data_IF_107660243213
#
_entry.id   IF_107660243213
#
_cell.length_a   1.000
_cell.length_b   1.000
_cell.length_c   1.000
_cell.angle_alpha   90.00
_cell.angle_beta   90.00
_cell.angle_gamma   90.00
#
_symmetry.space_group_name_H-M   'P 1'
#
loop_
_entity.id
_entity.type
_entity.pdbx_description
1 polymer ?
#
# COMPACT_ATOMS: atom_id res chain seq x y z
N UNK A 1 -5.04 -20.56 27.36
CA UNK A 1 -4.27 -20.34 26.31
C UNK A 1 -4.51 -21.01 24.88
N UNK A 2 -3.67 -20.03 23.80
CA UNK A 2 -3.85 -20.53 22.06
C UNK A 2 -2.76 -19.87 21.55
N UNK A 3 -2.82 -20.55 20.69
CA UNK A 3 -1.70 -20.21 19.57
C UNK A 3 -2.26 -19.33 18.63
N UNK A 4 -1.25 -18.81 18.15
CA UNK A 4 -1.45 -17.77 16.92
C UNK A 4 -2.24 -18.11 16.23
N UNK A 5 -3.23 -17.46 15.74
CA UNK A 5 -4.27 -18.06 14.45
C UNK A 5 -3.41 -17.99 12.70
N UNK A 6 -3.79 -18.94 12.21
CA UNK A 6 -3.43 -18.68 10.58
C UNK A 6 -3.51 -17.46 10.13
N UNK A 7 -4.22 -17.04 10.26
CA UNK A 7 -4.61 -15.70 9.55
C UNK A 7 -4.03 -14.27 10.56
N UNK A 8 -3.01 -13.76 10.81
CA UNK A 8 -3.16 -12.79 11.28
C UNK A 8 -3.81 -11.43 11.91
N UNK A 9 -4.92 -11.21 11.04
CA UNK A 9 -6.12 -10.49 10.94
C UNK A 9 -7.14 -11.16 11.90
N UNK A 10 -7.16 -12.12 12.82
CA UNK A 10 -8.19 -12.69 13.48
C UNK A 10 -7.96 -12.08 14.46
N UNK A 11 -9.38 -11.82 15.08
CA UNK A 11 -9.49 -10.70 15.98
C UNK A 11 -8.52 -11.14 17.58
N UNK A 12 -8.11 -12.23 17.82
CA UNK A 12 -7.10 -12.93 18.59
C UNK A 12 -5.72 -11.66 18.71
N UNK A 13 -5.47 -11.50 17.48
CA UNK A 13 -4.01 -10.73 17.44
C UNK A 13 -4.03 -8.87 17.93
N UNK A 14 -5.19 -8.90 18.03
CA UNK A 14 -5.32 -7.44 18.43
C UNK A 14 -5.71 -7.51 19.84
N UNK A 15 -6.04 -8.59 20.49
CA UNK A 15 -6.70 -8.65 21.64
C UNK A 15 -5.48 -8.91 22.20
N UNK A 16 -4.10 -9.99 21.43
CA UNK A 16 -3.25 -10.46 22.26
C UNK A 16 -2.54 -9.48 22.45
N UNK A 17 -1.78 -8.26 21.53
CA UNK A 17 -0.96 -7.05 21.12
C UNK A 17 -1.73 -6.10 22.12
N UNK A 18 -3.05 -5.50 22.18
CA UNK A 18 -3.57 -5.06 23.21
C UNK A 18 -3.20 -5.67 24.70
N UNK A 19 -3.18 -6.67 25.22
CA UNK A 19 -3.49 -7.05 26.38
C UNK A 19 -1.39 -7.28 26.82
N UNK A 20 -0.86 -7.30 25.66
CA UNK A 20 0.90 -7.15 25.54
C UNK A 20 0.90 -5.39 26.06
N UNK A 21 0.82 -4.64 25.45
CA UNK A 21 0.74 -3.67 25.48
C UNK A 21 0.48 -2.55 26.94
N UNK A 22 -0.91 -3.44 27.69
CA UNK A 22 -1.34 -3.03 28.73
C UNK A 22 0.02 -3.49 29.90
N UNK A 23 1.23 -3.77 29.74
CA UNK A 23 1.91 -4.22 30.61
C UNK A 23 1.03 -4.85 31.79
N UNK A 24 0.29 -5.89 31.90
CA UNK A 24 -0.16 -6.43 33.20
C UNK A 24 0.33 -7.70 33.17
N UNK A 25 -0.43 -8.89 34.09
CA UNK A 25 -0.07 -9.85 34.00
C UNK A 25 -1.27 -10.85 33.32
N UNK A 26 -2.03 -10.15 32.34
CA UNK A 26 -2.69 -10.83 31.45
C UNK A 26 -1.81 -11.36 30.18
N UNK A 27 -0.82 -10.88 29.98
CA UNK A 27 -0.50 -11.53 28.79
C UNK A 27 1.11 -12.31 29.44
N UNK A 28 1.10 -13.39 28.58
CA UNK A 28 1.94 -13.99 28.93
C UNK A 28 2.33 -14.89 27.56
N UNK A 29 3.85 -15.01 26.79
CA UNK A 29 3.80 -16.19 25.70
C UNK A 29 5.21 -16.71 26.02
N UNK A 30 4.77 -18.12 26.17
CA UNK A 30 5.51 -19.52 25.95
C UNK A 30 6.01 -20.20 24.57
N UNK A 31 7.43 -20.06 24.89
CA UNK A 31 7.87 -20.36 23.52
C UNK A 31 8.50 -21.65 23.92
N UNK A 32 8.64 -23.36 22.89
CA UNK A 32 9.13 -24.09 22.76
C UNK A 32 10.83 -23.76 23.67
N UNK A 33 11.67 -22.61 23.51
CA UNK A 33 13.06 -22.55 23.62
C UNK A 33 12.85 -22.41 25.44
N UNK A 34 11.57 -22.14 25.48
CA UNK A 34 11.41 -21.27 27.48
C UNK A 34 11.06 -22.74 28.25
N UNK A 35 10.49 -23.43 27.76
CA UNK A 35 9.91 -25.17 27.85
C UNK A 35 11.12 -25.87 28.72
N UNK A 36 11.14 -25.83 30.11
CA UNK A 36 12.14 -26.26 30.87
C UNK A 36 12.01 -28.28 30.45
N UNK A 37 11.18 -28.44 30.69
CA UNK A 37 11.15 -30.11 30.53
C UNK A 37 10.89 -30.86 29.35
N UNK A 38 11.46 -29.91 27.92
CA UNK A 38 11.84 -30.36 26.71
C UNK A 38 13.45 -30.37 26.45
N UNK A 39 14.07 -31.29 26.49
CA UNK A 39 15.16 -31.73 25.95
C UNK A 39 15.95 -31.15 24.90
N UNK A 40 17.37 -30.29 24.54
CA UNK A 40 17.27 -29.87 23.73
C UNK A 40 16.94 -30.65 22.55
N UNK A 41 17.47 -32.20 22.55
CA UNK A 41 17.12 -33.11 21.29
C UNK A 41 15.88 -33.30 21.31
N UNK A 42 14.78 -33.43 22.19
CA UNK A 42 13.19 -33.40 21.64
C UNK A 42 13.07 -31.88 20.85
N UNK A 43 13.66 -30.69 21.48
CA UNK A 43 13.39 -29.69 20.83
C UNK A 43 13.77 -29.56 19.54
N UNK A 44 14.64 -30.27 19.06
CA UNK A 44 15.36 -30.27 17.42
C UNK A 44 14.16 -31.07 16.74
N UNK A 45 14.05 -32.11 17.43
CA UNK A 45 13.10 -33.39 16.76
C UNK A 45 11.72 -32.51 16.12
N UNK A 46 11.25 -31.26 17.63
CA UNK A 46 9.65 -30.76 17.13
C UNK A 46 9.70 -30.23 16.01
N UNK A 47 10.80 -29.43 15.91
CA UNK A 47 11.35 -27.95 15.02
C UNK A 47 11.41 -28.75 13.50
N UNK A 48 12.14 -30.03 13.64
CA UNK A 48 12.70 -30.30 11.92
C UNK A 48 11.18 -31.17 12.03
N UNK A 49 10.46 -31.89 12.83
CA UNK A 49 9.53 -32.02 12.15
C UNK A 49 8.43 -31.42 11.55
N UNK A 50 8.11 -30.28 12.21
CA UNK A 50 7.36 -28.65 11.99
C UNK A 50 8.29 -28.10 10.49
N UNK A 51 9.13 -29.08 9.83
CA UNK A 51 9.53 -28.63 9.00
C UNK A 51 10.95 -26.97 8.90
N UNK A 52 11.56 -27.31 9.67
CA UNK A 52 12.50 -26.39 10.71
C UNK A 52 12.09 -24.81 10.95
N UNK A 53 12.68 -24.30 11.74
CA UNK A 53 12.40 -23.17 12.45
C UNK A 53 11.94 -21.77 11.67
N UNK A 54 12.31 -21.85 10.47
CA UNK A 54 12.03 -21.18 9.62
C UNK A 54 10.32 -21.46 8.91
N UNK A 55 10.40 -22.40 9.40
CA UNK A 55 9.05 -22.82 8.58
C UNK A 55 7.65 -21.94 9.35
N UNK A 56 6.12 -21.61 8.96
CA UNK A 56 5.63 -20.95 8.99
C UNK A 56 4.47 -21.52 9.98
N UNK A 57 4.80 -22.90 10.09
CA UNK A 57 4.19 -24.06 11.13
C UNK A 57 4.66 -23.58 12.64
N UNK A 58 6.09 -23.84 12.11
CA UNK A 58 7.23 -24.44 13.07
C UNK A 58 7.31 -22.77 14.01
N UNK A 59 7.09 -21.27 13.75
CA UNK A 59 7.13 -19.66 14.06
C UNK A 59 5.80 -19.59 14.96
N UNK A 60 4.60 -20.40 14.35
CA UNK A 60 3.39 -20.27 14.88
C UNK A 60 3.04 -20.75 16.09
N UNK A 61 3.77 -22.32 15.70
CA UNK A 61 2.89 -23.59 17.21
C UNK A 61 4.34 -23.62 18.00
N UNK A 62 5.41 -23.36 17.96
CA UNK A 62 6.57 -23.10 18.98
C UNK A 62 7.01 -22.18 19.08
N UNK A 63 6.68 -21.06 18.02
CA UNK A 63 7.45 -19.60 19.17
C UNK A 63 6.52 -18.72 18.86
N UNK A 64 5.14 -19.13 19.49
CA UNK A 64 4.06 -18.29 19.24
C UNK A 64 3.97 -16.73 18.23
N UNK A 65 4.75 -17.31 17.21
CA UNK A 65 4.64 -15.46 16.28
C UNK A 65 3.05 -15.60 15.31
N UNK A 66 3.01 -14.10 15.05
CA UNK A 66 2.06 -14.13 14.15
C UNK A 66 2.13 -13.82 12.98
N UNK A 67 2.71 -14.94 12.13
CA UNK A 67 3.33 -15.07 10.77
C UNK A 67 2.02 -15.53 9.96
N UNK A 68 2.33 -14.55 8.74
CA UNK A 68 1.77 -15.17 7.04
C UNK A 68 2.06 -16.15 6.46
N UNK A 69 1.25 -17.28 5.70
CA UNK A 69 1.85 -18.32 4.76
C UNK A 69 2.20 -17.72 3.62
N UNK A 70 3.66 -17.61 3.25
CA UNK A 70 4.41 -16.84 2.32
C UNK A 70 3.72 -17.49 1.19
N UNK A 71 3.45 -18.61 1.08
CA UNK A 71 2.44 -19.11 -0.50
C UNK A 71 1.23 -18.58 -0.22
N UNK A 72 0.53 -17.77 0.30
CA UNK A 72 -0.78 -17.09 0.18
C UNK A 72 -0.31 -15.60 0.61
N UNK A 73 0.97 -15.08 1.08
CA UNK A 73 0.69 -13.74 1.07
C UNK A 73 0.46 -12.59 -0.50
N UNK A 74 -0.32 -11.97 -0.52
CA UNK A 74 -0.18 -11.34 -1.45
C UNK A 74 0.98 -10.53 -2.11
N UNK A 75 1.89 -10.27 -0.85
CA UNK A 75 3.29 -9.17 -1.40
C UNK A 75 3.77 -9.99 -0.37
N UNK A 76 4.45 -11.13 -0.97
CA UNK A 76 5.83 -11.79 0.25
C UNK A 76 6.77 -10.66 0.02
N UNK A 77 7.08 -10.11 -0.49
CA UNK A 77 8.72 -9.08 -0.84
C UNK A 77 8.61 -8.52 0.48
N UNK A 78 7.41 -7.70 0.86
CA UNK A 78 6.69 -6.86 1.43
C UNK A 78 8.04 -7.02 3.29
N UNK A 79 8.20 -7.85 3.29
CA UNK A 79 8.27 -8.73 4.70
C UNK A 79 10.19 -8.07 4.83
N UNK A 80 10.60 -8.88 3.81
CA UNK A 80 12.09 -8.89 3.02
C UNK A 80 12.39 -7.28 2.75
N UNK A 81 11.90 -6.24 2.28
CA UNK A 81 11.63 -5.26 2.46
C UNK A 81 11.04 -4.01 3.07
N UNK A 82 10.32 -3.97 4.09
CA UNK A 82 9.68 -3.18 4.76
C UNK A 82 10.11 -2.14 5.22
N UNK A 83 11.88 -1.97 5.33
CA UNK A 83 12.63 -0.95 5.90
C UNK A 83 12.53 0.09 4.55
N UNK A 84 13.11 -0.56 3.44
CA UNK A 84 12.44 0.61 2.09
C UNK A 84 11.36 0.87 1.59
N UNK A 85 10.20 -0.08 2.06
CA UNK A 85 9.08 0.74 1.76
C UNK A 85 8.63 1.57 2.41
N UNK A 86 8.29 1.15 4.12
CA UNK A 86 8.10 1.93 5.19
C UNK A 86 9.15 3.02 5.15
N UNK A 87 8.52 4.30 5.03
CA UNK A 87 9.70 5.33 5.04
C UNK A 87 9.00 6.73 5.16
N UNK A 88 9.46 7.83 6.30
CA UNK A 88 9.20 9.19 5.81
C UNK A 88 10.16 10.02 4.94
N UNK A 89 9.75 10.22 3.91
CA UNK A 89 9.92 11.24 2.79
C UNK A 89 9.49 12.55 2.79
N UNK A 90 10.79 13.35 2.60
CA UNK A 90 10.01 15.02 1.95
C UNK A 90 9.50 14.73 0.90
N UNK A 91 8.11 15.38 0.96
CA UNK A 91 7.92 15.61 -0.25
C UNK A 91 8.59 16.54 -1.34
N UNK A 92 8.77 16.41 -2.45
CA UNK A 92 9.47 17.66 -3.10
C UNK A 92 9.01 18.38 -3.94
N UNK A 93 9.17 19.92 -4.12
CA UNK A 93 8.80 21.50 -4.77
C UNK A 93 7.75 20.91 -5.57
N UNK A 94 8.30 19.84 -6.31
CA UNK A 94 7.61 19.81 -7.72
C UNK A 94 7.12 18.29 -7.89
N UNK A 95 5.78 17.73 -7.70
CA UNK A 95 5.50 16.33 -7.80
C UNK A 95 4.24 16.05 -8.44
N UNK A 96 3.59 15.07 -9.37
CA UNK A 96 2.75 14.89 -9.99
C UNK A 96 2.03 13.77 -8.39
N UNK A 97 0.58 14.77 -8.29
CA UNK A 97 -0.21 14.08 -7.49
C UNK A 97 -1.16 12.86 -8.10
N UNK A 98 -1.51 12.05 -6.41
CA UNK A 98 -2.22 10.85 -7.52
C UNK A 98 -2.88 10.55 -6.30
N UNK A 99 -4.99 10.73 -6.43
CA UNK A 99 -5.46 10.09 -5.60
C UNK A 99 -6.39 8.89 -6.34
N UNK A 100 -6.37 7.73 -5.57
CA UNK A 100 -6.63 6.41 -5.92
C UNK A 100 -7.21 5.68 -4.96
N UNK A 101 -8.68 5.19 -4.90
CA UNK A 101 -9.63 4.59 -4.18
C UNK A 101 -10.20 3.75 -4.49
N UNK A 102 -10.47 2.53 -3.56
CA UNK A 102 -10.63 1.22 -3.84
C UNK A 102 -11.99 1.42 -2.64
N UNK A 103 -13.04 1.32 -3.13
CA UNK A 103 -14.70 1.65 -2.71
C UNK A 103 -15.35 0.50 -2.25
N UNK A 104 -15.74 0.47 -1.24
CA UNK A 104 -16.23 -0.82 -0.71
C UNK A 104 -17.76 -0.04 0.53
N UNK A 105 -18.64 -0.68 0.12
CA UNK A 105 -19.58 -0.46 1.11
C UNK A 105 -19.75 -1.30 2.67
N UNK A 106 -19.24 -2.59 2.11
CA UNK A 106 -19.89 -3.33 3.00
C UNK A 106 -18.29 -3.52 3.95
N UNK A 107 -17.38 -3.25 2.98
CA UNK A 107 -15.95 -3.72 3.36
C UNK A 107 -15.23 -2.16 3.77
N UNK A 108 -13.53 -1.86 3.36
CA UNK A 108 -13.57 -0.84 3.76
C UNK A 108 -13.38 0.03 2.41
N UNK A 109 -13.80 1.16 2.42
CA UNK A 109 -13.20 2.33 0.99
C UNK A 109 -11.66 2.86 1.81
N UNK A 110 -10.77 2.64 0.46
CA UNK A 110 -9.04 2.88 1.12
C UNK A 110 -8.98 3.33 0.14
N UNK A 111 -8.38 5.01 0.40
CA UNK A 111 -8.23 5.82 -0.84
C UNK A 111 -6.63 6.09 0.07
N UNK A 112 -5.35 6.03 -1.22
CA UNK A 112 -4.07 6.37 -1.10
C UNK A 112 -4.02 7.79 -2.00
N UNK A 113 -3.31 9.16 -1.21
CA UNK A 113 -3.30 10.43 -1.54
C UNK A 113 -1.66 10.05 -1.78
N UNK A 114 -1.23 9.66 -2.82
CA UNK A 114 0.06 9.31 -3.55
C UNK A 114 0.97 11.10 -4.53
N UNK A 115 2.21 10.55 -4.62
CA UNK A 115 2.68 11.35 -5.40
C UNK A 115 3.76 10.54 -5.93
N UNK A 116 4.35 11.19 -7.25
CA UNK A 116 5.78 10.42 -7.78
C UNK A 116 7.10 11.47 -7.29
N UNK A 117 7.89 10.41 -6.82
CA UNK A 117 9.24 11.13 -6.27
C UNK A 117 10.22 11.12 -7.31
N UNK A 118 10.10 12.14 -8.15
CA UNK A 118 11.11 12.03 -9.24
C UNK A 118 12.73 11.27 -9.22
N UNK A 119 13.06 12.22 -8.20
CA UNK A 119 14.63 12.00 -8.02
C UNK A 119 14.85 10.59 -7.23
N UNK A 120 13.79 10.03 -6.11
CA UNK A 120 14.12 8.63 -5.93
C UNK A 120 13.13 7.42 -6.87
N UNK A 121 12.80 7.95 -8.06
CA UNK A 121 12.02 7.22 -9.13
C UNK A 121 11.30 6.32 -7.89
N UNK A 122 10.65 6.55 -7.29
CA UNK A 122 9.06 6.17 -5.96
C UNK A 122 8.57 6.72 -6.46
N UNK A 123 7.19 6.11 -6.06
CA UNK A 123 5.79 6.34 -6.14
C UNK A 123 5.83 6.12 -4.24
N UNK A 124 5.16 7.16 -3.38
CA UNK A 124 5.17 7.66 -2.24
C UNK A 124 3.65 7.24 -2.09
N UNK A 125 3.26 6.93 -1.22
CA UNK A 125 1.60 6.87 -0.20
C UNK A 125 1.92 7.93 0.61
N UNK A 126 2.10 8.61 0.79
CA UNK A 126 1.49 9.98 1.82
C UNK A 126 0.88 10.28 2.66
N UNK A 127 -0.15 9.67 2.66
CA UNK A 127 -1.79 9.55 3.45
C UNK A 127 -2.74 8.44 2.88
N UNK A 128 -3.53 8.00 3.76
CA UNK A 128 -4.74 7.43 3.72
C UNK A 128 -5.79 8.16 4.05
N UNK A 129 -7.13 8.01 3.35
CA UNK A 129 -8.56 7.58 3.83
C UNK A 129 -9.19 6.43 3.92
N UNK A 130 -9.31 6.13 5.32
CA UNK A 130 -10.27 4.88 4.84
C UNK A 130 -11.49 4.98 5.62
N UNK A 131 -12.80 4.18 5.54
CA UNK A 131 -13.75 4.27 5.87
C UNK A 131 -14.53 3.42 5.74
N UNK A 132 -15.54 2.96 6.34
CA UNK A 132 -16.35 1.68 6.55
C UNK A 132 -18.10 2.27 6.80
N UNK A 133 -18.75 1.70 6.30
CA UNK A 133 -20.18 2.10 5.96
C UNK A 133 -20.74 3.10 5.57
N UNK A 134 -19.14 3.99 4.53
CA UNK A 134 -19.50 5.01 4.63
C UNK A 134 -20.30 5.00 2.94
N UNK A 135 -21.08 6.26 2.97
CA UNK A 135 -21.62 6.52 1.33
C UNK A 135 -20.75 7.35 0.71
N UNK A 136 -20.97 6.79 -1.09
CA UNK A 136 -19.94 7.89 -1.81
C UNK A 136 -19.73 9.13 -1.38
N UNK A 137 -20.91 9.78 -1.21
CA UNK A 137 -20.66 11.07 -1.51
C UNK A 137 -19.66 11.40 -0.07
N UNK A 138 -19.94 10.69 1.15
CA UNK A 138 -18.91 10.51 2.65
C UNK A 138 -17.43 10.09 2.03
N UNK A 139 -17.28 9.65 1.10
CA UNK A 139 -15.63 8.97 0.65
C UNK A 139 -15.55 10.24 -0.25
N UNK A 140 -16.40 11.11 -0.95
CA UNK A 140 -15.69 12.26 -1.60
C UNK A 140 -15.66 13.04 -1.05
N UNK A 141 -16.10 13.70 0.06
CA UNK A 141 -16.07 14.74 1.28
C UNK A 141 -14.38 14.55 1.65
N UNK A 142 -14.46 13.25 2.28
CA UNK A 142 -13.53 12.96 3.16
C UNK A 142 -12.07 12.96 2.19
N UNK A 143 -12.30 12.26 0.90
CA UNK A 143 -10.78 12.67 0.48
C UNK A 143 -10.60 14.05 -0.05
N UNK A 144 -11.60 15.10 -0.36
CA UNK A 144 -11.55 16.45 -0.84
C UNK A 144 -10.76 16.81 0.12
N UNK A 145 -11.06 16.84 1.60
CA UNK A 145 -10.70 17.45 2.89
C UNK A 145 -9.67 16.97 2.76
N UNK A 146 -8.76 15.81 2.71
CA UNK A 146 -7.62 15.17 3.23
C UNK A 146 -6.86 16.38 1.95
N UNK A 147 -6.86 15.88 0.97
CA UNK A 147 -6.46 16.45 0.20
C UNK A 147 -6.55 18.10 0.08
N UNK A 148 -6.92 18.47 0.65
CA UNK A 148 -6.80 20.02 0.54
C UNK A 148 -5.79 20.60 1.85
N UNK A 149 -6.12 19.41 2.84
CA UNK A 149 -5.21 19.59 4.58
C UNK A 149 -3.81 19.46 4.03
N UNK A 150 -3.39 18.22 3.36
CA UNK A 150 -2.13 17.58 2.78
C UNK A 150 -1.76 18.46 1.39
N UNK A 151 -2.28 18.84 0.75
CA UNK A 151 -1.69 19.98 -0.81
C UNK A 151 -2.22 20.88 -0.83
N UNK A 152 -2.93 21.56 0.22
CA UNK A 152 -3.30 22.85 0.13
C UNK A 152 -4.48 22.94 -0.94
N UNK A 153 -4.65 24.10 -1.84
CA UNK A 153 -4.96 24.68 -3.24
C UNK A 153 -4.56 23.70 -4.07
N UNK A 154 -3.96 22.48 -4.45
CA UNK A 154 -3.42 21.95 -5.17
C UNK A 154 -3.96 20.97 -5.42
N UNK A 155 -4.75 21.19 -6.41
CA UNK A 155 -5.68 19.72 -6.65
C UNK A 155 -4.66 18.29 -7.43
N UNK A 156 -4.99 17.05 -6.98
CA UNK A 156 -3.75 15.91 -7.74
C UNK A 156 -4.52 15.89 -9.28
N UNK A 157 -3.03 16.18 -9.90
CA UNK A 157 -3.02 15.52 -11.49
C UNK A 157 -4.27 14.68 -12.13
N UNK A 158 -4.24 13.87 -11.43
CA UNK A 158 -4.67 12.35 -11.52
C UNK A 158 -5.64 11.83 -10.30
N UNK A 159 -7.03 11.19 -10.52
CA UNK A 159 -7.98 10.65 -9.69
C UNK A 159 -8.49 9.32 -10.45
N UNK A 160 -8.12 8.11 -9.87
CA UNK A 160 -8.89 7.30 -9.94
C UNK A 160 -9.55 5.92 -8.95
N UNK A 161 -11.05 5.93 -9.18
CA UNK A 161 -11.50 4.88 -8.65
C UNK A 161 -11.62 3.52 -8.53
N UNK A 162 -11.70 2.32 -8.28
CA UNK A 162 -12.26 1.46 -8.45
C UNK A 162 -13.73 1.33 -7.83
N UNK A 163 -14.71 1.86 -8.38
CA UNK A 163 -15.95 2.04 -8.07
C UNK A 163 -17.01 1.96 -9.34
N UNK A 164 -18.28 1.81 -9.27
CA UNK A 164 -19.63 1.75 -10.10
C UNK A 164 -19.80 3.25 -10.53
N UNK A 165 -20.21 3.55 -11.66
CA UNK A 165 -20.33 5.34 -12.52
C UNK A 165 -21.14 5.63 -11.15
N UNK A 166 -21.88 5.17 -10.98
CA UNK A 166 -23.23 5.89 -9.93
C UNK A 166 -22.20 6.07 -8.21
N UNK A 167 -21.45 5.47 -7.99
CA UNK A 167 -20.63 5.82 -6.83
C UNK A 167 -20.16 6.90 -6.68
N UNK A 168 -19.33 6.37 -8.62
CA UNK A 168 -18.43 8.34 -8.66
C UNK A 168 -19.31 9.46 -8.60
N UNK A 169 -20.63 8.89 -8.96
CA UNK A 169 -21.36 10.29 -9.21
C UNK A 169 -21.36 10.74 -7.80
N UNK A 170 -22.04 9.82 -7.05
CA UNK A 170 -22.30 9.74 -5.93
C UNK A 170 -20.91 10.39 -5.23
N UNK A 171 -19.99 10.53 -5.09
CA UNK A 171 -18.74 11.01 -4.59
C UNK A 171 -18.64 12.56 -4.89
N UNK A 172 -18.51 13.01 -6.60
CA UNK A 172 -18.89 14.32 -6.68
C UNK A 172 -19.57 15.15 -6.85
N UNK A 173 -21.15 14.56 -6.32
CA UNK A 173 -22.16 14.85 -6.29
C UNK A 173 -21.86 15.65 -4.38
N UNK A 174 -21.95 14.75 -3.77
CA UNK A 174 -21.87 14.76 -2.09
C UNK A 174 -20.67 15.59 -1.73
N UNK A 175 -19.11 15.73 -2.04
CA UNK A 175 -18.11 16.82 -2.44
C UNK A 175 -18.14 17.62 -2.84
N UNK A 176 -19.07 18.27 -3.81
CA UNK A 176 -19.65 19.29 -4.33
C UNK A 176 -20.33 20.63 -3.12
N UNK A 177 -19.37 22.18 -3.37
CA UNK A 177 -20.17 22.90 -2.21
C UNK A 177 -21.46 23.55 -3.06
N UNK A 178 -22.58 23.62 -2.10
CA UNK A 178 -23.86 24.08 -2.73
C UNK A 178 -23.88 25.66 -1.57
N UNK A 179 -24.97 26.67 -2.53
CA UNK A 179 -25.33 27.42 -1.63
C UNK A 179 -26.54 26.99 -0.91
N UNK A 180 -27.87 28.21 -0.50
CA UNK A 180 -28.78 28.00 0.52
C UNK A 180 -30.00 27.66 -0.44
N UNK A 181 -29.51 27.50 -1.78
CA UNK A 181 -30.99 27.14 -2.83
C UNK A 181 -30.56 26.26 -3.79
N UNK A 182 -29.08 25.19 -3.29
CA UNK A 182 -28.62 23.89 -3.59
C UNK A 182 -27.87 24.51 -5.26
N UNK A 183 -27.90 25.66 -5.55
CA UNK A 183 -27.04 25.70 -6.43
C UNK A 183 -25.77 25.20 -6.24
N UNK A 184 -24.82 24.85 -7.20
CA UNK A 184 -23.14 24.14 -7.12
C UNK A 184 -22.21 25.58 -7.27
N UNK A 185 -21.61 26.03 -6.09
CA UNK A 185 -20.78 27.00 -6.11
C UNK A 185 -19.40 26.28 -6.66
N UNK A 186 -19.36 25.22 -5.88
CA UNK A 186 -17.47 24.32 -6.57
C UNK A 186 -18.13 22.87 -6.69
N UNK A 187 -17.35 22.63 -7.92
CA UNK A 187 -17.77 20.99 -8.41
C UNK A 187 -17.13 20.45 -7.54
N UNK A 188 -17.43 19.10 -6.86
CA UNK A 188 -17.07 18.21 -6.21
C UNK A 188 -15.60 17.38 -6.85
N UNK A 189 -15.37 16.32 -6.10
CA UNK A 189 -14.08 15.44 -6.77
C UNK A 189 -14.40 14.75 -7.89
N UNK A 190 -13.69 14.44 -8.51
CA UNK A 190 -14.07 13.99 -10.05
C UNK A 190 -12.89 12.92 -9.75
N UNK A 191 -13.42 11.66 -10.45
CA UNK A 191 -12.86 10.18 -10.85
C UNK A 191 -12.83 9.94 -11.75
N UNK A 192 -11.78 9.20 -12.49
CA UNK A 192 -11.60 8.24 -13.80
C UNK A 192 -11.87 6.80 -13.06
N UNK A 193 -12.59 6.04 -13.84
CA UNK A 193 -12.54 4.50 -13.49
C UNK A 193 -11.26 4.13 -13.28
N UNK A 194 -10.72 3.10 -12.58
CA UNK A 194 -9.73 2.51 -12.63
C UNK A 194 -9.77 1.28 -13.42
N UNK A 195 -8.95 1.01 -14.25
CA UNK A 195 -8.64 0.26 -15.28
C UNK A 195 -8.37 -1.55 -14.61
N UNK A 196 -9.28 -2.45 -15.09
CA UNK A 196 -9.12 -3.60 -14.15
C UNK A 196 -8.54 -4.20 -14.80
N UNK A 197 -8.50 -4.43 -16.45
CA UNK A 197 -7.66 -5.43 -17.24
C UNK A 197 -6.51 -6.14 -16.50
N UNK A 198 -6.34 -7.06 -16.48
CA UNK A 198 -4.93 -7.73 -16.42
C UNK A 198 -4.17 -7.60 -14.79
N UNK A 199 -5.76 -8.01 -14.04
CA UNK A 199 -5.14 -7.83 -12.51
C UNK A 199 -4.06 -8.81 -12.19
N UNK A 200 -3.75 -9.39 -12.92
CA UNK A 200 -2.71 -10.58 -12.59
C UNK A 200 -1.68 -9.69 -13.07
N UNK A 201 -1.46 -9.13 -13.94
CA UNK A 201 -0.02 -8.38 -14.00
C UNK A 201 -0.23 -6.54 -13.46
N UNK A 202 -1.04 -6.00 -12.72
CA UNK A 202 -1.22 -5.23 -12.01
C UNK A 202 -0.65 -5.49 -10.46
N UNK A 203 -0.93 -6.62 -10.10
CA UNK A 203 -0.50 -7.30 -8.99
C UNK A 203 0.90 -7.40 -9.27
N UNK A 204 1.61 -8.36 -10.50
CA UNK A 204 2.51 -8.61 -10.19
C UNK A 204 3.37 -6.88 -10.10
N UNK A 205 3.28 -6.01 -11.19
CA UNK A 205 3.96 -4.86 -10.69
C UNK A 205 4.00 -4.19 -9.41
N UNK A 206 2.58 -4.21 -8.49
CA UNK A 206 2.96 -3.89 -7.28
C UNK A 206 4.31 -4.78 -6.10
N UNK A 207 4.32 -6.52 -6.75
CA UNK A 207 5.49 -7.07 -5.81
C UNK A 207 6.66 -6.05 -6.55
N UNK A 208 6.67 -6.29 -7.84
CA UNK A 208 8.42 -6.02 -8.85
C UNK A 208 8.45 -4.18 -7.88
N UNK A 209 7.42 -3.42 -7.42
CA UNK A 209 7.62 -2.07 -6.94
C UNK A 209 8.25 -2.39 -5.79
N UNK A 210 7.68 -3.13 -5.10
CA UNK A 210 8.27 -3.60 -3.64
C UNK A 210 9.88 -3.90 -3.59
N UNK A 211 9.97 -4.67 -4.60
CA UNK A 211 11.22 -5.49 -4.57
C UNK A 211 12.38 -4.76 -5.04
N UNK A 212 12.55 -3.70 -5.98
CA UNK A 212 12.76 -2.82 -6.62
C UNK A 212 12.75 -1.39 -5.60
N UNK A 213 12.62 -1.38 -4.42
CA UNK A 213 12.26 -0.22 -3.62
C UNK A 213 11.60 0.85 -4.40
N UNK A 214 10.74 1.00 -5.30
CA UNK A 214 9.74 1.86 -5.76
C UNK A 214 8.74 2.09 -5.72
N UNK A 215 8.57 1.48 -4.57
CA UNK A 215 6.81 2.25 -3.61
C UNK A 215 7.55 2.25 -2.23
N UNK A 216 6.84 3.53 -1.73
CA UNK A 216 7.14 4.12 -0.53
C UNK A 216 5.76 4.32 0.04
N UNK A 217 5.90 3.65 1.21
CA UNK A 217 4.71 4.10 2.33
C UNK A 217 5.41 5.08 3.57
N UNK A 218 4.76 6.24 3.90
CA UNK A 218 4.86 6.81 5.01
C UNK A 218 4.18 5.54 5.79
N UNK A 219 4.78 5.82 7.05
CA UNK A 219 4.26 4.97 8.34
C UNK A 219 2.97 5.65 9.37
N UNK A 220 2.40 6.57 8.66
CA UNK A 220 0.98 7.25 9.19
C UNK A 220 0.15 6.41 7.99
N UNK A 221 0.38 5.93 7.21
CA UNK A 221 -0.49 5.20 6.24
C UNK A 221 -1.00 3.23 6.69
N UNK A 222 -1.17 3.40 7.95
CA UNK A 222 -1.41 1.83 8.93
C UNK A 222 -2.04 0.80 8.69
N UNK A 223 -2.92 0.99 7.90
CA UNK A 223 -4.10 0.25 7.34
C UNK A 223 -3.55 -0.23 5.77
N UNK A 224 -2.47 0.58 4.86
CA UNK A 224 -2.13 0.35 4.10
C UNK A 224 -0.62 -0.66 4.20
N UNK A 225 -0.02 -0.23 5.34
CA UNK A 225 1.34 -1.06 5.98
C UNK A 225 0.55 -2.59 6.59
N UNK A 226 -0.65 -2.89 6.89
CA UNK A 226 -0.86 -3.77 7.60
C UNK A 226 -1.30 -4.77 6.84
N UNK A 227 -2.28 -4.26 5.55
CA UNK A 227 -3.25 -4.69 4.67
C UNK A 227 -1.97 -5.75 3.61
N UNK A 228 -0.74 -4.65 3.31
CA UNK A 228 0.43 -5.53 2.79
C UNK A 228 1.25 -6.73 3.61
N UNK A 229 1.08 -6.39 4.68
CA UNK A 229 1.94 -7.56 5.97
C UNK A 229 0.85 -8.82 6.13
N UNK A 230 -0.25 -8.33 5.99
CA UNK A 230 -1.15 -9.64 6.11
C UNK A 230 -2.01 -9.58 5.10
N UNK A 231 -2.37 -9.50 3.87
CA UNK A 231 -3.08 -9.99 2.94
C UNK A 231 -2.46 -11.12 2.42
N UNK A 232 -3.72 -11.84 2.35
CA UNK A 232 -3.48 -13.15 1.74
C UNK A 232 -4.08 -13.72 0.49
N UNK A 233 -4.21 -14.44 -0.29
CA UNK A 233 -4.59 -14.88 -1.42
C UNK A 233 -6.17 -15.86 -0.77
N UNK A 234 -7.28 -16.04 -1.44
CA UNK A 234 -7.77 -17.35 -1.02
C UNK A 234 -7.71 -18.18 -0.96
N UNK A 235 -8.06 -19.40 -0.73
CA UNK A 235 -7.57 -20.91 -0.75
C UNK A 235 -7.27 -21.09 -2.25
N UNK A 236 -8.22 -21.16 -3.17
CA UNK A 236 -8.27 -20.84 -4.29
C UNK A 236 -6.63 -20.05 -5.60
N UNK A 237 -6.67 -18.81 -4.73
CA UNK A 237 -5.42 -18.43 -4.98
C UNK A 237 -5.93 -16.82 -6.17
N UNK A 238 -7.32 -17.24 -6.40
CA UNK A 238 -8.09 -16.34 -7.69
C UNK A 238 -8.25 -15.18 -7.11
N UNK A 239 -8.53 -14.67 -6.15
CA UNK A 239 -9.40 -13.34 -5.39
C UNK A 239 -8.57 -13.26 -3.75
N UNK A 240 -8.30 -11.97 -3.31
CA UNK A 240 -8.01 -11.85 -1.99
C UNK A 240 -8.98 -12.31 -0.92
N UNK A 241 -8.42 -13.01 0.08
CA UNK A 241 -9.16 -13.62 1.20
C UNK A 241 -9.60 -12.57 1.83
N UNK A 242 -11.06 -13.27 2.33
CA UNK A 242 -12.16 -12.08 3.33
C UNK A 242 -12.04 -12.44 4.50
N UNK A 243 -11.64 -11.32 5.41
CA UNK A 243 -11.72 -11.45 6.58
C UNK A 243 -12.91 -11.34 7.30
N UNK A 244 -13.68 -11.97 8.08
CA UNK A 244 -14.91 -12.15 8.45
C UNK A 244 -15.40 -11.56 10.05
N UNK A 245 -16.01 -11.12 10.39
CA UNK A 245 -16.67 -10.79 11.74
C UNK A 245 -17.30 -8.94 11.52
N UNK A 246 -17.24 -8.28 12.51
CA UNK A 246 -17.42 -7.03 13.00
C UNK A 246 -16.77 -6.01 12.38
N UNK A 247 -15.14 -6.04 11.90
CA UNK A 247 -14.36 -5.94 11.59
C UNK A 247 -14.02 -6.58 10.07
N UNK A 248 -14.80 -6.81 9.40
CA UNK A 248 -14.50 -7.37 8.69
C UNK A 248 -14.04 -7.22 6.93
N UNK A 249 -12.72 -7.47 6.37
CA UNK A 249 -12.81 -6.35 4.99
C UNK A 249 -11.48 -7.35 3.79
N UNK A 250 -11.35 -7.02 2.92
CA UNK A 250 -10.97 -8.04 1.81
C UNK A 250 -9.59 -6.67 1.38
N UNK A 251 -8.72 -6.77 2.46
CA UNK A 251 -7.46 -6.01 1.61
C UNK A 251 -7.52 -5.07 0.76
N UNK A 252 -8.51 -4.36 0.71
CA UNK A 252 -8.71 -3.30 -0.68
C UNK A 252 -7.91 -2.00 -0.08
N UNK A 253 -7.16 -2.10 0.68
CA UNK A 253 -5.72 -0.99 0.33
C UNK A 253 -4.98 -1.80 -0.72
N UNK A 254 -4.33 -3.12 -0.77
CA UNK A 254 -3.62 -3.80 -1.70
C UNK A 254 -4.15 -3.38 -2.75
N UNK A 255 -5.48 -3.61 -2.80
CA UNK A 255 -6.64 -3.27 -4.50
C UNK A 255 -6.23 -2.13 -4.97
N UNK A 256 -6.19 -0.73 -3.62
CA UNK A 256 -5.72 0.50 -4.39
C UNK A 256 -4.53 0.72 -4.70
N UNK A 257 -3.63 0.35 -3.46
CA UNK A 257 -1.91 0.05 -4.48
C UNK A 257 -1.89 -0.52 -5.81
N UNK A 258 -2.40 -1.48 -6.40
CA UNK A 258 -2.46 -1.92 -7.61
C UNK A 258 -2.99 -0.96 -8.68
N UNK A 259 -3.74 -0.26 -8.15
CA UNK A 259 -4.17 0.87 -9.41
C UNK A 259 -3.32 2.00 -9.20
N UNK A 260 -2.69 2.53 -8.40
CA UNK A 260 -1.95 3.52 -7.65
C UNK A 260 -0.71 3.11 -8.42
N UNK A 261 0.16 1.82 -8.39
CA UNK A 261 1.58 1.67 -9.36
C UNK A 261 1.09 1.56 -10.84
N UNK A 262 -0.14 1.06 -11.28
CA UNK A 262 -0.81 1.52 -12.57
C UNK A 262 -0.93 2.41 -13.17
N UNK A 263 -1.69 3.61 -12.05
CA UNK A 263 -1.75 4.84 -12.52
C UNK A 263 -0.26 5.75 -12.69
N UNK A 264 0.51 6.00 -11.78
CA UNK A 264 1.55 5.89 -11.96
C UNK A 264 2.50 6.37 -13.02
N UNK A 265 3.09 7.17 -13.49
CA UNK A 265 3.50 7.79 -14.43
C UNK A 265 4.72 7.95 -14.20
N UNK A 266 5.76 6.50 -14.58
CA UNK A 266 6.97 6.07 -14.01
C UNK A 266 8.10 7.07 -15.15
N UNK A 267 8.76 7.88 -14.16
CA UNK A 267 9.77 8.36 -14.63
C UNK A 267 9.57 9.43 -15.34
N UNK A 268 8.40 10.42 -15.42
CA UNK A 268 8.13 11.74 -16.01
C UNK A 268 8.66 12.47 -14.46
N UNK A 269 8.81 13.59 -15.56
CA UNK A 269 9.64 14.76 -14.52
C UNK A 269 8.91 15.72 -14.22
N UNK A 270 8.29 16.37 -12.92
CA UNK A 270 7.15 17.25 -12.67
C UNK A 270 7.61 18.45 -13.09
N UNK A 271 9.03 18.98 -13.05
CA UNK A 271 9.64 20.22 -12.78
C UNK A 271 9.28 20.47 -13.79
N UNK A 272 8.77 22.13 -13.72
CA UNK A 272 8.90 22.95 -15.02
C UNK A 272 9.97 23.07 -15.94
N UNK A 273 10.11 22.83 -16.98
CA UNK A 273 11.60 23.17 -17.86
C UNK A 273 12.16 24.75 -17.47
N UNK A 274 11.10 25.40 -17.35
CA UNK A 274 11.67 26.90 -17.02
C UNK A 274 12.55 27.38 -16.01
N UNK A 275 11.96 26.65 -14.92
CA UNK A 275 12.86 26.61 -13.69
C UNK A 275 14.38 25.88 -13.85
N UNK A 276 14.48 24.97 -15.00
CA UNK A 276 15.59 24.37 -15.37
C UNK A 276 16.67 24.85 -15.87
N UNK A 277 16.17 26.44 -16.28
CA UNK A 277 16.85 27.17 -16.89
C UNK A 277 17.21 28.56 -16.41
N UNK A 278 16.69 28.67 -15.07
CA UNK A 278 16.74 29.53 -14.02
C UNK A 278 18.30 30.10 -13.28
N UNK A 279 18.58 31.54 -13.32
CA UNK A 279 20.49 31.25 -13.00
C UNK A 279 20.33 31.25 -11.34
N UNK A 280 20.04 31.08 -10.95
CA UNK A 280 20.05 30.56 -9.30
C UNK A 280 20.05 29.03 -9.27
N UNK A 281 19.76 28.43 -10.32
CA UNK A 281 19.69 26.88 -10.39
C UNK A 281 20.99 26.57 -11.08
N UNK A 282 21.77 27.55 -12.07
CA UNK A 282 22.80 26.96 -12.62
C UNK A 282 23.78 26.22 -11.84
N UNK A 283 23.82 26.30 -10.59
CA UNK A 283 24.92 26.24 -9.41
C UNK A 283 23.86 24.63 -8.56
N UNK A 284 22.89 24.20 -9.20
CA UNK A 284 22.48 23.07 -8.21
C UNK A 284 22.24 22.43 -9.76
N UNK A 285 22.27 22.74 -11.08
CA UNK A 285 22.16 21.60 -12.11
C UNK A 285 23.16 21.07 -12.56
N UNK A 286 24.14 21.14 -12.69
CA UNK A 286 25.59 20.12 -12.98
C UNK A 286 24.83 19.19 -12.12
N UNK A 287 24.56 19.53 -10.68
CA UNK A 287 24.49 18.38 -9.78
C UNK A 287 23.34 17.20 -10.02
N UNK A 288 22.06 17.98 -10.39
CA UNK A 288 21.05 17.56 -10.58
C UNK A 288 21.18 16.54 -12.07
N UNK A 289 21.79 17.04 -12.86
CA UNK A 289 22.11 16.90 -14.19
C UNK A 289 22.86 15.27 -14.33
N UNK A 290 24.22 15.89 -13.26
CA UNK A 290 24.70 14.55 -13.03
C UNK A 290 24.30 13.54 -12.21
N UNK A 291 23.50 13.75 -11.71
CA UNK A 291 22.79 12.68 -10.86
C UNK A 291 21.50 12.08 -11.50
N UNK A 292 21.16 12.78 -12.47
CA UNK A 292 19.91 12.18 -12.92
C UNK A 292 20.59 11.91 -14.54
N UNK A 293 22.07 11.71 -15.02
CA UNK A 293 22.38 11.23 -15.57
C UNK A 293 23.00 9.71 -15.50
N UNK A 294 23.38 9.70 -14.07
CA UNK A 294 23.90 8.19 -13.61
C UNK A 294 22.48 7.50 -13.48
N UNK A 295 21.65 8.11 -13.37
CA UNK A 295 19.61 7.08 -12.94
C UNK A 295 19.85 7.25 -14.63
N UNK A 296 19.95 7.46 -15.24
CA UNK A 296 19.35 7.21 -17.03
C UNK A 296 20.54 6.31 -17.74
N UNK A 297 22.03 6.23 -16.98
CA UNK A 297 22.88 5.56 -17.72
C UNK A 297 22.59 4.33 -16.78
N UNK A 298 22.50 4.21 -15.50
CA UNK A 298 22.03 2.72 -14.96
C UNK A 298 20.45 1.86 -15.58
N UNK A 299 19.27 2.86 -15.90
CA UNK A 299 18.52 2.51 -16.54
C UNK A 299 18.72 2.22 -17.82
N UNK A 300 19.61 2.71 -18.96
CA UNK A 300 19.83 1.97 -19.86
C UNK A 300 20.83 1.04 -20.09
N UNK A 301 21.77 0.61 -19.10
CA UNK A 301 22.26 -0.63 -18.78
C UNK A 301 21.26 -1.94 -18.47
N UNK A 302 20.05 -1.38 -17.76
CA UNK A 302 19.26 -2.40 -17.26
C UNK A 302 18.38 -2.67 -17.73
N UNK A 303 18.32 -2.24 -18.98
CA UNK A 303 16.79 -2.52 -19.88
C UNK A 303 15.40 -2.30 -19.63
N UNK A 304 14.54 -1.13 -19.32
CA UNK A 304 13.49 -0.88 -18.82
C UNK A 304 12.60 -2.25 -18.81
N UNK A 305 12.36 -3.15 -17.63
CA UNK A 305 11.45 -4.30 -18.11
C UNK A 305 10.28 -4.14 -18.11
N UNK A 306 10.01 -2.97 -18.28
CA UNK A 306 8.42 -2.27 -18.66
C UNK A 306 8.32 -2.47 -19.89
N UNK A 307 9.53 -1.94 -20.19
CA UNK A 307 9.52 -1.84 -21.89
C UNK A 307 10.15 -2.90 -22.76
N UNK A 308 10.59 -3.82 -22.42
CA UNK A 308 11.15 -4.92 -23.12
C UNK A 308 10.23 -6.21 -23.33
N UNK A 309 9.11 -6.05 -22.11
CA UNK A 309 7.64 -7.27 -21.87
C UNK A 309 6.79 -6.78 -22.83
N UNK A 310 6.62 -5.60 -23.63
CA UNK A 310 5.51 -4.89 -24.66
C UNK A 310 6.02 -5.10 -26.06
N UNK A 311 7.34 -4.82 -26.30
CA UNK A 311 8.22 -5.21 -27.57
C UNK A 311 8.29 -6.33 -28.61
N UNK A 312 7.86 -7.58 -27.32
CA UNK A 312 7.68 -9.06 -27.89
C UNK A 312 6.79 -9.53 -28.53
N UNK A 313 5.42 -9.31 -28.39
CA UNK A 313 4.57 -9.51 -29.40
C UNK A 313 3.86 -8.67 -30.46
N UNK A 314 4.71 -8.90 -31.12
CA UNK A 314 4.69 -7.92 -32.70
C UNK A 314 5.48 -8.39 -33.84
N UNK A 315 5.96 -9.66 -33.98
CA UNK A 315 6.50 -10.26 -34.70
C UNK A 315 5.84 -12.11 -34.26
#
# INVERSE_FOLDING_TARGET
SSTPPETPEHPYRSYAMNAKAAADDSYDQCTLDEVEHVTPDQREAAIAKAGGRAATTCRREYFCEFVTEEKRALVPEFIAHRKFVEQEVERPRHFDAYTVVDTGFNDLSVAGLCYYHFALGALVVEHEVVMRHASGGAVGRAILAKEHEVWGTRVPTRRWADASLQTIADMRDGSAKRDADGNVLEQGIAFAMAEKQDAVAAHQRLRTAVEQHRLIIHPRCTTTLAHLEYGIWNKQGTDFERIDGPNGHHFDAVAMLRYAVRACRWGKNPAPIVEAHHPDHAFAAPHLLAQQKRVDQARRGQGDPFTAAFSRRDR
#
